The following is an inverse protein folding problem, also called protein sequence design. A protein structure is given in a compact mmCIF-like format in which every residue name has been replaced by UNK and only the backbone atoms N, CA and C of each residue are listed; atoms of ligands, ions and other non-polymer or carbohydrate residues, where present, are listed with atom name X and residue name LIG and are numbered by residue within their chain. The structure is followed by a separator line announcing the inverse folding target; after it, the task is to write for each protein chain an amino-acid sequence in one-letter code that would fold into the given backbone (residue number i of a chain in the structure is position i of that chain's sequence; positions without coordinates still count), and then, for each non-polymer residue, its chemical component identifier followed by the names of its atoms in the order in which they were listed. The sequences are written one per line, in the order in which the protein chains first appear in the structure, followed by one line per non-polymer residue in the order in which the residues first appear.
data_IF_814155790789
#
_entry.id   IF_814155790789
#
_cell.length_a   1.000
_cell.length_b   1.000
_cell.length_c   1.000
_cell.angle_alpha   90.00
_cell.angle_beta   90.00
_cell.angle_gamma   90.00
#
_symmetry.space_group_name_H-M   'P 1'
#
loop_
_entity.id
_entity.type
_entity.pdbx_description
1 polymer ?
#
# COMPACT_ATOMS: atom_id res chain seq x y z
N UNK A 1 4.52 10.62 14.95
CA UNK A 1 3.16 9.06 15.26
C UNK A 1 2.98 8.59 13.76
N UNK A 2 3.66 6.98 14.12
CA UNK A 2 3.37 5.95 12.48
C UNK A 2 1.96 6.28 12.51
N UNK A 3 1.71 6.51 11.36
CA UNK A 3 0.15 6.22 10.57
C UNK A 3 0.01 4.96 9.86
N UNK A 4 -0.53 4.06 10.30
CA UNK A 4 -1.09 2.62 9.53
C UNK A 4 -2.08 3.50 8.50
N UNK A 5 -1.86 3.17 7.21
CA UNK A 5 -2.79 3.45 6.03
C UNK A 5 -2.58 2.20 4.93
N UNK A 6 -3.82 2.24 4.27
CA UNK A 6 -4.04 0.92 3.21
C UNK A 6 -3.87 1.46 2.27
N UNK A 7 -3.54 0.41 0.98
CA UNK A 7 -3.17 0.55 -0.48
C UNK A 7 -3.60 -0.79 -0.95
N UNK A 8 -3.65 -0.41 -2.34
CA UNK A 8 -4.00 -1.43 -3.62
C UNK A 8 -2.75 -0.85 -4.41
N UNK A 9 -2.52 -2.03 -5.47
CA UNK A 9 -1.71 -1.79 -6.18
C UNK A 9 -2.12 -1.92 -7.75
N UNK A 10 -2.85 -1.37 -8.97
CA UNK A 10 -3.55 -1.64 -9.97
C UNK A 10 -2.76 -1.65 -11.30
N UNK A 11 -2.43 -2.70 -11.59
CA UNK A 11 -1.56 -2.42 -12.65
C UNK A 11 -0.32 -1.50 -12.91
N UNK A 12 0.50 -1.67 -11.43
CA UNK A 12 1.51 -1.13 -10.95
C UNK A 12 1.18 0.00 -10.44
N UNK A 13 0.43 0.87 -10.50
CA UNK A 13 0.51 1.92 -9.92
C UNK A 13 -0.67 1.78 -8.56
N UNK A 14 0.47 2.46 -7.44
CA UNK A 14 -0.68 2.20 -6.14
C UNK A 14 -1.47 3.46 -5.81
N UNK A 15 -2.47 3.15 -5.21
CA UNK A 15 -3.58 4.29 -4.56
C UNK A 15 -3.55 3.27 -3.37
N UNK A 16 -3.19 4.93 -2.62
CA UNK A 16 -3.00 4.90 -1.01
C UNK A 16 -4.05 5.83 -0.23
N UNK A 17 -4.64 5.14 0.69
CA UNK A 17 -6.01 5.46 1.18
C UNK A 17 -6.23 5.50 3.02
N UNK A 18 -6.87 5.58 3.79
CA UNK A 18 -6.90 5.81 5.30
C UNK A 18 -7.18 4.31 5.48
N UNK A 19 -7.23 4.12 6.62
CA UNK A 19 -6.92 2.68 6.96
C UNK A 19 -8.89 2.31 7.31
N UNK A 20 -9.44 3.06 7.43
CA UNK A 20 -11.22 3.29 7.52
C UNK A 20 -11.56 2.70 6.24
N UNK A 21 -11.31 2.84 5.12
CA UNK A 21 -11.88 2.22 3.83
C UNK A 21 -11.21 0.90 3.51
N UNK A 22 -11.77 -0.31 2.93
CA UNK A 22 -11.76 -1.23 2.62
C UNK A 22 -11.47 -1.31 1.33
N UNK A 23 -10.66 -2.26 1.04
CA UNK A 23 -9.53 -2.30 -0.29
C UNK A 23 -10.41 -2.64 -1.41
N UNK A 24 -11.36 -3.50 -1.01
CA UNK A 24 -12.56 -4.04 -2.34
C UNK A 24 -13.52 -2.81 -2.59
N UNK A 25 -13.46 -1.80 -2.03
CA UNK A 25 -14.44 -0.65 -2.38
C UNK A 25 -13.76 0.32 -2.89
N UNK A 26 -12.38 0.41 -2.66
CA UNK A 26 -11.46 1.12 -3.43
C UNK A 26 -10.95 0.91 -4.60
N UNK A 27 -11.23 -0.73 -4.55
CA UNK A 27 -10.37 -1.16 -6.15
C UNK A 27 -11.95 -1.58 -6.98
N UNK A 28 -12.62 -1.36 -6.91
CA UNK A 28 -13.99 -1.01 -7.30
C UNK A 28 -14.24 -2.62 -8.34
N UNK A 29 -15.23 -2.77 -8.81
CA UNK A 29 -16.00 -4.21 -9.76
C UNK A 29 -15.16 -4.46 -10.72
N UNK A 30 -13.95 -3.56 -11.29
CA UNK A 30 -13.78 -4.05 -12.73
C UNK A 30 -12.19 -3.79 -12.82
N UNK A 31 -11.31 -3.67 -11.88
CA UNK A 31 -10.07 -3.28 -11.45
C UNK A 31 -9.70 -4.79 -11.39
N UNK A 32 -8.13 -5.49 -12.14
CA UNK A 32 -7.94 -6.41 -11.48
C UNK A 32 -6.40 -5.88 -9.94
N UNK A 33 -6.48 -6.06 -9.09
CA UNK A 33 -5.51 -5.54 -8.03
C UNK A 33 -4.35 -6.43 -8.13
N UNK A 34 -3.40 -6.22 -8.13
CA UNK A 34 -2.10 -6.76 -8.20
C UNK A 34 -1.43 -7.43 -6.65
N UNK A 35 -1.72 -6.24 -5.86
CA UNK A 35 -1.54 -6.60 -4.44
C UNK A 35 -2.22 -5.81 -3.36
N UNK A 36 -2.53 -6.20 -2.51
CA UNK A 36 -3.12 -5.20 -1.74
C UNK A 36 -2.64 -5.53 0.12
N UNK A 37 -2.87 -4.35 0.84
CA UNK A 37 -2.64 -4.30 2.00
C UNK A 37 -2.39 -3.16 3.16
N UNK A 38 -1.28 -2.78 3.95
CA UNK A 38 -1.24 -1.77 4.65
C UNK A 38 0.53 -1.61 4.75
N UNK A 39 0.23 -0.05 4.85
CA UNK A 39 1.79 0.79 5.24
C UNK A 39 1.97 1.79 6.05
N UNK A 40 3.31 1.60 6.19
CA UNK A 40 3.55 2.91 7.53
C UNK A 40 4.75 3.39 6.62
N UNK A 41 4.85 4.91 6.49
CA UNK A 41 5.99 5.25 6.45
C UNK A 41 6.81 5.82 7.50
N UNK A 42 7.98 5.08 8.03
CA UNK A 42 8.76 5.54 9.16
C UNK A 42 10.54 6.45 8.52
N UNK A 43 10.88 6.81 10.23
CA UNK A 43 11.86 7.63 9.34
C UNK A 43 13.13 7.14 10.32
N UNK A 44 14.15 7.08 9.34
CA UNK A 44 15.44 6.24 9.97
C UNK A 44 16.74 6.65 9.59
N UNK A 45 17.20 6.97 10.55
CA UNK A 45 18.80 7.43 10.57
C UNK A 45 18.36 8.88 9.40
N UNK A 46 17.72 9.67 9.66
CA UNK A 46 17.24 11.07 8.30
C UNK A 46 16.39 10.83 7.34
N UNK A 47 16.43 9.09 6.66
CA UNK A 47 15.54 9.04 5.57
C UNK A 47 14.25 8.47 5.92
N UNK A 48 13.45 8.86 5.28
CA UNK A 48 11.93 7.94 5.23
C UNK A 48 11.72 6.79 4.35
N UNK A 49 11.34 5.67 5.03
CA UNK A 49 11.12 4.25 4.51
C UNK A 49 9.54 3.87 4.19
N UNK A 50 9.43 3.54 2.95
CA UNK A 50 7.93 3.08 3.37
C UNK A 50 8.13 1.27 3.72
N UNK A 51 7.24 0.68 4.67
CA UNK A 51 6.92 -0.92 5.14
C UNK A 51 5.25 -1.03 4.78
N UNK A 52 5.39 -2.09 3.59
CA UNK A 52 4.16 -2.60 3.34
C UNK A 52 4.07 -3.99 4.25
N UNK A 53 2.66 -4.44 4.53
CA UNK A 53 2.66 -5.69 5.33
C UNK A 53 1.06 -6.10 5.01
N UNK A 54 0.66 -7.28 5.43
CA UNK A 54 -0.55 -7.97 5.75
C UNK A 54 -1.31 -8.89 4.16
N UNK A 55 -2.28 -8.63 4.45
CA UNK A 55 -2.92 -9.01 3.63
C UNK A 55 -4.47 -8.70 3.47
N UNK A 56 -5.34 -8.32 2.21
CA UNK A 56 -6.38 -7.86 2.13
C UNK A 56 -7.61 -8.76 2.44
N UNK A 57 -8.05 -8.99 3.40
CA UNK A 57 -9.06 -9.98 3.57
C UNK A 57 -10.53 -9.70 2.85
N UNK A 58 -10.62 -8.29 2.25
CA UNK A 58 -12.20 -8.32 1.67
C UNK A 58 -11.84 -8.58 0.22
N UNK A 59 -10.22 -8.47 -0.25
CA UNK A 59 -9.96 -9.22 -2.09
C UNK A 59 -9.16 -10.26 -2.08
N UNK A 60 -8.69 -10.79 -0.69
CA UNK A 60 -7.90 -12.39 -0.63
C UNK A 60 -7.05 -11.88 -1.22
N UNK A 61 -6.44 -11.21 -1.00
CA UNK A 61 -5.09 -10.65 -1.87
C UNK A 61 -3.47 -10.55 -0.93
N UNK A 62 -2.63 -10.52 -0.89
CA UNK A 62 -1.77 -10.04 0.21
C UNK A 62 -0.71 -9.44 -0.50
N UNK A 63 -0.33 -8.86 0.46
CA UNK A 63 1.17 -7.43 -0.08
C UNK A 63 1.94 -8.27 -0.35
N UNK A 64 2.80 -7.57 -1.32
CA UNK A 64 4.15 -8.13 -1.87
C UNK A 64 4.75 -6.57 -1.56
N UNK A 65 5.52 -6.97 -0.03
CA UNK A 65 6.38 -6.12 0.38
C UNK A 65 8.10 -5.64 -0.53
N UNK A 66 8.49 -6.43 -1.01
CA UNK A 66 10.10 -5.59 -1.93
C UNK A 66 9.31 -4.95 -2.64
N UNK A 67 8.39 -5.51 -3.57
CA UNK A 67 7.94 -4.45 -4.84
C UNK A 67 6.48 -3.02 -4.52
N UNK A 68 6.00 -3.41 -3.60
CA UNK A 68 5.02 -2.52 -3.19
C UNK A 68 5.47 -1.31 -2.64
N UNK A 69 6.54 -1.59 -1.21
CA UNK A 69 7.33 -0.63 -0.71
C UNK A 69 7.85 0.33 -1.94
N UNK A 70 8.44 -0.08 -2.88
CA UNK A 70 9.04 0.48 -3.98
C UNK A 70 8.39 1.22 -4.78
N UNK A 71 7.51 0.74 -5.32
CA UNK A 71 6.26 1.55 -5.82
C UNK A 71 5.70 2.61 -4.95
N UNK A 72 5.21 2.55 -3.89
CA UNK A 72 4.81 3.33 -2.58
C UNK A 72 6.10 4.76 -2.67
N UNK A 73 7.40 3.70 -2.41
CA UNK A 73 8.39 4.92 -2.39
C UNK A 73 8.46 6.00 -3.47
N UNK A 74 8.30 5.21 -4.79
CA UNK A 74 8.45 6.34 -6.10
C UNK A 74 7.75 7.37 -5.92
N UNK A 75 6.17 6.70 -5.74
CA UNK A 75 4.98 7.76 -5.72
C UNK A 75 4.89 8.66 -4.17
N UNK A 76 5.35 8.60 -3.00
CA UNK A 76 5.55 9.54 -2.78
C UNK A 76 6.74 10.59 -2.49
N UNK A 77 7.49 10.61 -3.25
CA UNK A 77 8.55 11.06 -3.76
C UNK A 77 9.71 11.11 -2.56
N UNK A 78 10.25 9.56 -1.89
CA UNK A 78 11.21 9.11 -0.90
C UNK A 78 12.23 8.50 -1.62
N UNK A 79 12.28 8.13 -2.20
CA UNK A 79 13.49 7.81 -3.32
C UNK A 79 14.57 9.18 -3.93
#
# INVERSE_FOLDING_TARGET
MLSLRKYIVVKGNPILFPSELIHAEVAGKHNEVDSAGFFVVVKEKGRKRVICIGESTSLSISSKPETDQQLIANYLGLE
#
